data_IF_600477290923
#
_entry.id   IF_600477290923
#
_cell.length_a   1.000
_cell.length_b   1.000
_cell.length_c   1.000
_cell.angle_alpha   90.00
_cell.angle_beta   90.00
_cell.angle_gamma   90.00
#
_symmetry.space_group_name_H-M   'P 1'
#
loop_
_entity.id
_entity.type
_entity.pdbx_description
1 polymer ?
#
# COMPACT_ATOMS: atom_id res chain seq x y z
N UNK A 1 3.44 22.25 17.02
CA UNK A 1 1.81 21.94 17.53
C UNK A 1 1.65 20.71 16.89
N UNK A 2 1.81 19.28 17.16
CA UNK A 2 1.83 18.05 16.82
C UNK A 2 0.56 17.96 16.26
N UNK A 3 0.33 17.71 15.10
CA UNK A 3 -1.42 17.34 14.54
C UNK A 3 -1.89 15.98 15.36
N UNK A 4 -2.60 15.60 15.99
CA UNK A 4 -3.00 14.86 16.45
C UNK A 4 -3.48 13.44 14.83
N UNK A 5 -3.29 13.46 14.18
CA UNK A 5 -3.37 12.45 12.96
C UNK A 5 -1.89 11.74 12.54
N UNK A 6 -0.33 11.95 13.35
CA UNK A 6 0.33 11.70 12.47
C UNK A 6 1.26 10.49 13.62
N UNK A 7 0.45 10.76 14.45
CA UNK A 7 0.84 9.02 15.49
C UNK A 7 0.31 7.72 15.87
N UNK A 8 0.59 7.01 16.36
CA UNK A 8 -0.39 5.46 16.51
C UNK A 8 -0.92 6.02 17.83
N UNK A 9 -1.96 6.18 17.72
CA UNK A 9 -2.82 6.44 18.92
C UNK A 9 -3.70 5.36 19.75
N UNK A 10 -3.87 3.96 19.04
CA UNK A 10 -4.10 2.72 19.84
C UNK A 10 -3.19 1.79 19.52
N UNK A 11 -1.90 1.69 19.26
CA UNK A 11 -1.09 1.10 19.22
C UNK A 11 0.43 1.68 19.18
N UNK A 12 0.61 2.13 20.47
CA UNK A 12 2.00 3.13 20.27
C UNK A 12 3.16 1.93 20.49
N UNK A 13 3.54 0.74 20.76
CA UNK A 13 4.38 0.01 20.72
C UNK A 13 4.47 -0.62 18.79
N UNK A 14 3.63 0.18 18.05
CA UNK A 14 3.95 0.05 16.64
C UNK A 14 5.55 0.51 16.46
N UNK A 15 6.26 0.41 15.46
CA UNK A 15 6.97 0.75 14.86
C UNK A 15 6.63 1.61 13.48
N UNK A 16 6.37 0.55 12.96
CA UNK A 16 5.75 1.32 11.49
C UNK A 16 4.74 1.13 10.76
N UNK A 17 4.05 1.65 10.18
CA UNK A 17 2.73 1.42 9.39
C UNK A 17 3.48 0.88 7.81
N UNK A 18 2.35 -0.06 7.48
CA UNK A 18 3.76 -1.17 6.02
C UNK A 18 2.01 -1.10 5.18
N UNK A 19 2.44 -0.38 4.04
CA UNK A 19 0.88 -0.57 2.73
C UNK A 19 1.60 -0.64 1.59
N UNK A 20 1.37 -1.88 0.82
CA UNK A 20 1.48 -1.65 -0.92
C UNK A 20 0.80 -0.75 -1.16
N UNK A 21 0.97 0.35 -2.41
CA UNK A 21 0.45 0.91 -3.14
C UNK A 21 0.45 0.09 -4.88
N UNK A 22 -0.45 -0.06 -5.75
CA UNK A 22 -0.43 -0.36 -6.97
C UNK A 22 -0.10 1.12 -8.06
N UNK A 23 0.63 0.65 -9.08
CA UNK A 23 1.02 1.65 -9.70
C UNK A 23 0.59 0.98 -11.27
N UNK A 24 -0.52 1.21 -11.78
CA UNK A 24 -0.44 0.88 -13.88
C UNK A 24 1.00 0.99 -14.32
N UNK A 25 1.32 0.10 -15.67
CA UNK A 25 2.37 0.03 -16.16
C UNK A 25 2.12 -0.62 -17.64
N UNK A 26 2.24 -0.23 -18.41
CA UNK A 26 2.36 -0.75 -19.98
C UNK A 26 2.57 -2.55 -19.75
N UNK A 27 1.25 -3.15 -20.62
CA UNK A 27 1.47 -4.23 -21.12
C UNK A 27 2.83 -4.73 -20.90
N UNK A 28 3.54 -5.49 -20.32
CA UNK A 28 4.97 -5.79 -21.09
C UNK A 28 4.73 -6.67 -22.13
N UNK A 29 5.92 -6.30 -22.85
CA UNK A 29 6.33 -7.51 -24.22
C UNK A 29 6.51 -8.62 -23.66
N UNK A 30 6.59 -9.62 -24.05
CA UNK A 30 7.04 -10.98 -23.96
C UNK A 30 5.96 -12.49 -23.68
N UNK A 31 6.60 -13.47 -22.78
CA UNK A 31 5.38 -14.66 -22.85
C UNK A 31 4.61 -14.56 -21.93
N UNK A 32 3.23 -14.96 -22.05
CA UNK A 32 2.38 -14.73 -21.42
C UNK A 32 2.70 -14.94 -19.89
N UNK A 33 3.16 -15.98 -19.88
CA UNK A 33 3.72 -16.45 -18.48
C UNK A 33 4.49 -15.14 -17.73
N UNK A 34 5.91 -14.85 -18.39
CA UNK A 34 6.20 -13.58 -17.14
C UNK A 34 5.62 -12.25 -17.77
N UNK A 35 4.07 -11.93 -18.51
CA UNK A 35 3.35 -11.06 -18.31
C UNK A 35 2.58 -10.86 -17.06
N UNK A 36 1.93 -12.05 -17.03
CA UNK A 36 0.69 -12.56 -15.37
C UNK A 36 1.23 -12.08 -14.45
N UNK A 37 2.77 -12.14 -14.17
CA UNK A 37 3.03 -11.73 -12.59
C UNK A 37 3.17 -10.26 -12.47
N UNK A 38 2.77 -9.26 -13.17
CA UNK A 38 2.71 -8.18 -12.99
C UNK A 38 1.32 -7.67 -13.27
N UNK A 39 0.14 -8.73 -13.29
CA UNK A 39 -1.28 -8.38 -13.51
C UNK A 39 -1.87 -8.34 -11.86
N UNK A 40 -2.48 -7.28 -11.96
CA UNK A 40 -3.16 -6.92 -10.67
C UNK A 40 -4.70 -7.44 -11.04
N UNK A 41 -5.32 -8.78 -10.12
CA UNK A 41 -6.19 -9.10 -10.35
C UNK A 41 -7.77 -8.10 -9.62
N UNK A 42 -6.75 -7.72 -8.65
CA UNK A 42 -7.68 -6.29 -7.98
C UNK A 42 -8.30 -4.77 -8.83
N UNK A 43 -7.00 -4.82 -9.54
CA UNK A 43 -7.69 -3.69 -10.27
C UNK A 43 -7.98 -4.04 -11.87
N UNK A 44 -7.79 -5.63 -12.41
CA UNK A 44 -7.66 -6.01 -13.71
C UNK A 44 -6.91 -4.97 -14.73
N UNK A 45 -6.00 -4.42 -13.91
CA UNK A 45 -4.13 -3.85 -14.92
C UNK A 45 -3.07 -4.46 -14.35
N UNK A 46 -1.96 -4.41 -15.38
CA UNK A 46 -0.78 -4.67 -15.28
C UNK A 46 0.05 -3.62 -14.38
N UNK A 47 0.59 -3.88 -13.63
CA UNK A 47 1.21 -2.44 -12.83
C UNK A 47 2.74 -3.14 -12.26
N UNK A 48 3.10 -2.02 -11.36
CA UNK A 48 4.47 -2.32 -10.22
C UNK A 48 3.34 -2.09 -8.74
N UNK A 49 3.94 -2.37 -7.72
CA UNK A 49 3.59 -2.52 -6.59
C UNK A 49 4.37 -1.80 -5.74
N UNK A 50 4.55 -1.07 -4.84
CA UNK A 50 5.40 0.00 -4.26
C UNK A 50 4.65 -0.18 -2.41
N UNK A 51 5.49 -1.06 -2.08
CA UNK A 51 5.74 -1.35 -0.49
C UNK A 51 6.44 -0.25 0.23
N UNK A 52 5.34 0.39 0.96
CA UNK A 52 6.22 1.79 1.99
C UNK A 52 5.82 1.41 3.23
N UNK A 53 6.45 1.44 4.39
CA UNK A 53 6.35 1.47 5.27
C UNK A 53 6.90 2.65 6.59
N UNK A 54 5.68 2.98 6.76
CA UNK A 54 6.02 4.79 7.48
C UNK A 54 6.22 4.46 9.27
N UNK A 55 6.82 5.28 10.13
CA UNK A 55 6.98 5.97 10.97
C UNK A 55 6.28 6.79 11.69
N UNK A 56 5.62 7.11 13.03
CA UNK A 56 5.25 8.53 13.15
C UNK A 56 6.38 9.52 13.40
N UNK A 57 6.29 10.56 13.27
CA UNK A 57 7.34 11.33 13.61
C UNK A 57 7.49 11.51 15.36
N UNK A 58 8.66 11.21 15.43
CA UNK A 58 9.33 10.98 17.23
C UNK A 58 10.38 10.14 17.14
N UNK A 59 10.70 10.17 18.48
CA UNK A 59 11.51 9.32 19.34
C UNK A 59 10.46 8.03 19.24
N UNK A 60 11.75 6.58 18.51
CA UNK A 60 11.31 5.51 19.06
C UNK A 60 10.60 5.03 20.13
N UNK A 61 9.73 3.98 20.38
CA UNK A 61 9.26 4.21 21.64
C UNK A 61 9.80 3.54 22.82
N UNK A 62 10.86 3.95 23.03
CA UNK A 62 12.12 3.19 24.27
C UNK A 62 10.85 2.89 25.79
N UNK A 63 9.91 2.98 25.63
CA UNK A 63 8.93 2.29 26.51
C UNK A 63 9.02 0.95 26.09
N UNK A 64 9.00 0.51 25.15
CA UNK A 64 8.52 -0.93 24.62
C UNK A 64 9.51 -1.30 24.08
N UNK A 65 10.94 -1.60 24.02
CA UNK A 65 11.71 -2.20 23.71
C UNK A 65 11.66 -3.81 22.89
N UNK A 66 10.42 -4.44 23.99
CA UNK A 66 10.49 -5.95 23.79
C UNK A 66 9.20 -5.90 22.94
N UNK A 67 8.45 -5.15 23.00
CA UNK A 67 6.90 -5.08 22.09
C UNK A 67 6.66 -4.68 21.21
N UNK A 68 7.53 -4.34 20.10
CA UNK A 68 7.26 -3.53 19.12
C UNK A 68 6.78 -4.67 18.15
N UNK A 69 5.90 -3.82 16.96
CA UNK A 69 5.36 -4.83 15.86
C UNK A 69 4.89 -4.09 14.70
N UNK A 70 4.92 -4.25 13.25
CA UNK A 70 4.61 -3.37 12.15
C UNK A 70 2.97 -4.03 12.14
N UNK A 71 1.99 -2.18 12.16
CA UNK A 71 0.45 -2.52 11.20
C UNK A 71 0.62 -2.85 9.65
N UNK A 72 -0.18 -3.54 9.81
CA UNK A 72 -0.32 -4.07 8.12
C UNK A 72 -1.61 -4.23 7.57
N UNK A 73 -1.73 -4.06 6.30
CA UNK A 73 -3.00 -4.52 4.93
C UNK A 73 -3.20 -5.52 5.90
N UNK A 74 -4.81 -6.11 5.66
CA UNK A 74 -5.74 -7.63 6.02
C UNK A 74 -5.30 -8.05 5.27
N UNK A 75 -4.40 -7.60 3.84
CA UNK A 75 -3.97 -8.22 2.75
C UNK A 75 -2.40 -9.30 3.38
N UNK A 76 -1.79 -8.85 4.29
CA UNK A 76 -0.55 -9.73 4.86
C UNK A 76 -0.70 -10.71 5.87
N UNK A 77 -1.62 -11.39 5.70
CA UNK A 77 -2.10 -12.72 6.49
C UNK A 77 -1.02 -13.57 6.50
N UNK A 78 -0.54 -14.22 7.79
CA UNK A 78 0.66 -14.97 7.94
C UNK A 78 1.82 -14.60 8.24
N UNK A 79 2.19 -13.38 7.83
CA UNK A 79 3.51 -12.17 7.71
C UNK A 79 3.87 -12.43 9.80
N UNK A 80 2.66 -12.81 10.31
CA UNK A 80 3.52 -12.92 11.65
C UNK A 80 3.88 -13.89 11.93
N UNK A 81 4.61 -14.87 11.19
CA UNK A 81 5.07 -16.30 11.31
C UNK A 81 6.41 -15.21 11.00
N UNK A 82 6.93 -14.47 10.28
CA UNK A 82 8.23 -14.22 10.24
C UNK A 82 8.24 -12.87 11.11
N UNK A 83 7.61 -11.70 11.20
CA UNK A 83 7.54 -10.19 12.15
C UNK A 83 6.33 -10.28 12.69
N UNK A 84 6.39 -9.72 14.13
CA UNK A 84 4.94 -9.13 14.80
C UNK A 84 4.39 -8.20 14.10
N UNK A 85 3.55 -8.88 13.83
CA UNK A 85 2.31 -7.85 12.90
C UNK A 85 0.80 -7.55 13.72
N UNK A 86 0.58 -6.56 13.45
CA UNK A 86 -0.76 -5.95 14.38
C UNK A 86 -2.02 -5.49 12.56
N UNK A 87 -2.93 -7.14 12.76
CA UNK A 87 -3.43 -7.35 11.29
C UNK A 87 -5.01 -6.79 11.89
N UNK A 88 -5.74 -6.57 10.76
CA UNK A 88 -7.51 -6.51 11.16
C UNK A 88 -8.21 -7.61 10.80
N UNK A 89 -8.90 -8.16 11.81
CA UNK A 89 -9.42 -9.37 11.52
C UNK A 89 -10.18 -9.69 10.09
N UNK A 90 -9.65 -10.82 9.62
CA UNK A 90 -10.77 -10.86 8.04
C UNK A 90 -11.89 -11.69 8.74
N UNK A 91 -13.09 -11.14 8.63
CA UNK A 91 -14.02 -11.58 8.47
C UNK A 91 -14.04 -13.09 7.51
N UNK A 92 -14.82 -13.80 8.60
CA UNK A 92 -14.87 -15.06 8.10
C UNK A 92 -15.55 -15.91 6.68
N UNK A 93 -15.89 -16.51 5.88
CA UNK A 93 -16.29 -16.83 4.85
C UNK A 93 -17.48 -16.78 5.36
N UNK A 94 -18.88 -16.18 4.94
CA UNK A 94 -20.21 -16.53 5.46
C UNK A 94 -20.55 -16.31 6.67
N UNK A 95 -19.69 -15.82 7.25
CA UNK A 95 -19.90 -15.04 8.57
C UNK A 95 -19.65 -13.79 8.87
N UNK A 96 -20.07 -13.46 10.76
CA UNK A 96 -19.97 -11.89 10.93
C UNK A 96 -18.81 -11.73 11.72
N UNK A 97 -18.02 -10.61 11.87
CA UNK A 97 -17.18 -9.92 12.87
C UNK A 97 -17.95 -9.71 13.89
N UNK A 98 -17.87 -10.22 14.97
CA UNK A 98 -18.33 -9.50 16.42
C UNK A 98 -17.77 -7.76 16.74
N UNK A 99 -19.18 -7.51 17.61
CA UNK A 99 -18.40 -5.63 18.06
C UNK A 99 -17.08 -5.48 18.29
N UNK A 100 -16.12 -5.90 19.03
CA UNK A 100 -14.82 -6.17 19.43
C UNK A 100 -14.24 -5.97 18.56
N UNK A 101 -14.24 -7.36 17.88
CA UNK A 101 -13.28 -7.35 16.15
C UNK A 101 -13.47 -6.26 15.19
N UNK A 102 -14.78 -5.76 15.41
CA UNK A 102 -15.05 -4.48 14.90
C UNK A 102 -14.38 -3.29 14.95
N UNK A 103 -14.11 -2.79 16.41
CA UNK A 103 -13.79 -2.21 17.31
C UNK A 103 -12.18 -2.33 17.12
N UNK A 104 -11.42 -3.37 17.01
CA UNK A 104 -9.98 -3.83 16.97
C UNK A 104 -9.90 -3.85 15.39
N UNK A 105 -10.51 -4.16 14.59
CA UNK A 105 -10.29 -3.47 12.94
C UNK A 105 -9.80 -2.07 12.61
N UNK A 106 -11.09 -1.13 13.46
CA UNK A 106 -10.69 0.55 13.51
C UNK A 106 -9.97 0.68 13.96
N UNK A 107 -9.67 0.62 14.99
CA UNK A 107 -8.34 1.09 16.17
C UNK A 107 -7.10 0.85 14.84
N UNK A 108 -7.20 -0.36 14.39
CA UNK A 108 -5.52 -0.72 13.38
C UNK A 108 -6.06 0.04 12.18
N UNK A 109 -7.29 0.37 11.63
CA UNK A 109 -7.40 1.28 10.45
C UNK A 109 -7.00 2.57 10.81
N UNK A 110 -7.22 3.41 11.72
CA UNK A 110 -7.33 4.38 12.29
C UNK A 110 -5.62 4.79 12.28
N UNK A 111 -4.67 3.68 12.68
CA UNK A 111 -3.04 4.57 13.07
C UNK A 111 -2.66 3.54 11.67
N UNK A 112 -3.24 3.18 10.63
CA UNK A 112 -2.80 3.23 9.80
C UNK A 112 -3.33 3.76 8.94
N UNK A 113 -4.09 4.57 8.72
CA UNK A 113 -4.07 5.60 7.87
C UNK A 113 -2.65 6.74 7.75
N UNK A 114 -1.93 6.71 8.61
CA UNK A 114 -0.11 7.52 8.37
C UNK A 114 -0.07 6.77 7.37
N UNK A 115 0.15 5.43 6.88
CA UNK A 115 0.70 5.38 5.30
C UNK A 115 -0.04 5.64 4.17
N UNK A 116 -1.58 5.48 4.36
CA UNK A 116 -2.10 6.27 3.55
C UNK A 116 -2.20 7.77 2.88
N UNK A 117 -2.04 8.20 3.90
CA UNK A 117 -1.71 9.68 3.77
C UNK A 117 -0.45 10.08 3.15
N UNK A 118 0.67 9.37 3.66
CA UNK A 118 2.20 8.98 3.02
C UNK A 118 1.98 8.92 1.49
N UNK A 119 1.06 7.61 0.94
CA UNK A 119 0.90 7.86 -0.43
C UNK A 119 0.00 8.62 -0.93
N UNK A 120 -1.29 9.35 -0.20
CA UNK A 120 -1.20 10.20 -0.83
C UNK A 120 -1.04 11.61 -0.96
N UNK A 121 -0.06 12.01 -0.19
CA UNK A 121 1.28 13.20 -0.36
C UNK A 121 1.73 12.86 -1.87
N UNK A 122 2.29 11.71 -1.38
CA UNK A 122 3.10 11.06 -2.48
C UNK A 122 2.43 11.28 -3.73
N UNK A 123 1.56 11.00 -4.31
CA UNK A 123 1.03 10.99 -5.40
C UNK A 123 0.44 12.78 -5.97
N UNK A 124 -0.05 13.66 -4.56
CA UNK A 124 -0.23 14.55 -5.29
C UNK A 124 0.98 15.45 -5.63
N UNK A 125 1.79 14.89 -5.03
CA UNK A 125 3.24 15.85 -5.75
C UNK A 125 4.24 15.06 -6.86
N UNK A 126 3.91 13.68 -7.00
CA UNK A 126 4.79 12.83 -7.84
C UNK A 126 3.45 12.50 -9.15
N UNK A 127 3.72 13.35 -10.17
CA UNK A 127 2.98 12.56 -11.21
C UNK A 127 3.27 10.94 -11.49
N UNK A 128 4.76 10.70 -11.31
CA UNK A 128 5.36 9.73 -11.39
C UNK A 128 5.33 8.14 -10.71
N UNK A 129 4.21 8.79 -9.47
CA UNK A 129 3.59 7.76 -8.29
C UNK A 129 2.50 7.18 -8.96
N UNK A 130 1.56 8.04 -9.75
CA UNK A 130 0.33 7.46 -10.25
C UNK A 130 -0.03 7.35 -11.61
N UNK A 131 0.59 8.28 -12.71
CA UNK A 131 0.63 7.99 -14.32
C UNK A 131 0.93 6.68 -14.57
N UNK A 132 0.63 6.18 -15.45
CA UNK A 132 0.48 4.74 -16.15
C UNK A 132 2.30 4.31 -16.23
N UNK A 133 2.61 4.04 -15.88
CA UNK A 133 4.44 3.52 -15.98
C UNK A 133 4.68 3.36 -17.25
N UNK A 134 6.02 3.50 -18.01
CA UNK A 134 7.00 2.99 -19.27
C UNK A 134 7.82 1.92 -18.75
N UNK A 135 7.30 0.57 -19.35
CA UNK A 135 7.74 -0.41 -18.72
C UNK A 135 9.46 -0.59 -18.73
N UNK A 136 10.17 -0.45 -17.30
CA UNK A 136 11.32 -0.57 -17.22
C UNK A 136 11.65 -0.77 -15.30
N UNK A 137 11.41 -2.13 -15.11
CA UNK A 137 11.76 -2.18 -13.38
C UNK A 137 12.91 -1.88 -12.87
N UNK A 138 14.36 -1.70 -13.71
CA UNK A 138 15.16 -1.23 -13.13
C UNK A 138 15.12 0.43 -12.36
N UNK A 139 14.43 0.97 -13.36
CA UNK A 139 13.70 2.68 -13.43
C UNK A 139 12.66 2.59 -12.33
N UNK A 140 11.75 1.73 -12.53
CA UNK A 140 10.95 1.84 -11.75
C UNK A 140 11.05 2.52 -10.53
N UNK A 141 11.86 1.24 -9.91
CA UNK A 141 12.59 1.44 -8.28
C UNK A 141 13.29 2.50 -7.96
N UNK A 142 14.12 2.84 -8.85
CA UNK A 142 15.19 3.93 -8.85
C UNK A 142 13.97 5.34 -8.46
N UNK A 143 12.56 5.26 -9.44
CA UNK A 143 11.84 6.72 -9.42
C UNK A 143 10.85 6.44 -8.24
N UNK A 144 10.34 5.44 -7.45
CA UNK A 144 9.37 5.19 -6.91
C UNK A 144 10.39 5.78 -5.23
N UNK A 145 11.55 5.08 -5.06
CA UNK A 145 12.66 5.79 -4.45
C UNK A 145 12.74 7.17 -3.95
N UNK A 146 12.96 7.28 -5.23
CA UNK A 146 13.33 8.67 -5.21
C UNK A 146 11.63 9.70 -4.99
N UNK A 147 10.82 9.65 -5.32
CA UNK A 147 9.62 9.87 -5.15
C UNK A 147 8.96 9.99 -3.57
N UNK A 148 9.66 8.68 -2.81
CA UNK A 148 9.14 8.32 -1.43
C UNK A 148 10.27 9.37 -0.61
N UNK A 149 11.86 8.98 -1.12
CA UNK A 149 12.70 9.80 -0.23
C UNK A 149 12.22 11.62 -0.10
N UNK A 150 12.13 12.46 -1.23
CA UNK A 150 11.21 13.54 -1.54
C UNK A 150 10.32 14.05 -0.73
N UNK A 151 9.17 12.87 -0.67
CA UNK A 151 8.09 12.58 0.33
C UNK A 151 8.49 12.79 1.34
N UNK A 152 9.16 12.15 1.82
CA UNK A 152 10.23 12.14 3.02
C UNK A 152 9.92 13.41 3.74
N UNK A 153 11.45 14.09 2.87
CA UNK A 153 12.02 15.18 3.27
C UNK A 153 10.88 16.64 3.20
N UNK A 154 9.52 16.34 2.36
CA UNK A 154 8.51 17.41 2.54
C UNK A 154 7.66 17.31 3.90
N UNK A 155 7.28 15.14 3.88
CA UNK A 155 6.73 15.55 5.08
C UNK A 155 7.65 16.18 6.41
N UNK A 156 8.65 16.11 6.70
CA UNK A 156 9.41 16.95 7.66
C UNK A 156 8.91 18.27 7.79
N UNK A 157 9.27 18.74 6.59
CA UNK A 157 8.50 20.44 6.58
C UNK A 157 7.22 20.78 6.55
N UNK A 158 6.58 20.18 6.36
CA UNK A 158 5.01 20.49 6.21
C UNK A 158 4.34 18.60 6.39
N UNK A 159 3.60 18.58 7.86
CA UNK A 159 2.92 17.16 8.18
C UNK A 159 2.35 16.37 7.51
N UNK A 160 1.96 15.40 7.62
CA UNK A 160 0.54 14.77 6.48
C UNK A 160 -0.32 15.44 7.35
N UNK A 161 -1.12 15.53 6.62
CA UNK A 161 -2.66 15.92 7.01
C UNK A 161 -3.87 14.92 6.07
N UNK A 162 -5.39 14.89 6.50
CA UNK A 162 -6.35 13.92 6.28
C UNK A 162 -6.75 14.40 4.71
N UNK A 163 -6.57 15.71 4.19
CA UNK A 163 -6.48 15.94 3.04
C UNK A 163 -5.90 15.14 1.55
N UNK A 164 -4.64 14.28 2.22
CA UNK A 164 -3.85 13.67 1.66
C UNK A 164 -4.45 12.36 1.28
N UNK A 165 -5.47 11.79 1.74
CA UNK A 165 -6.25 11.14 2.04
C UNK A 165 -7.52 10.62 0.90
N UNK A 166 -7.57 11.82 0.63
CA UNK A 166 -8.84 12.18 -0.12
C UNK A 166 -7.95 12.17 -1.76
N UNK A 167 -7.23 13.00 -1.76
CA UNK A 167 -6.40 12.68 -3.22
C UNK A 167 -6.05 11.34 -3.41
N UNK A 168 -5.42 10.39 -2.82
CA UNK A 168 -5.74 9.15 -2.95
C UNK A 168 -6.86 8.20 -3.31
N UNK A 169 -7.91 8.65 -2.34
CA UNK A 169 -9.12 7.97 -3.29
C UNK A 169 -9.41 8.20 -4.49
N UNK A 170 -9.18 9.77 -4.58
CA UNK A 170 -9.29 9.69 -6.22
C UNK A 170 -8.39 9.26 -7.05
N UNK A 171 -7.56 8.86 -7.07
CA UNK A 171 -6.02 8.16 -7.50
C UNK A 171 -6.82 6.33 -7.78
N UNK A 172 -7.43 5.68 -6.25
CA UNK A 172 -8.12 4.67 -6.33
C UNK A 172 -9.10 4.38 -7.22
N UNK A 173 -9.97 5.13 -7.25
CA UNK A 173 -10.97 5.60 -8.05
C UNK A 173 -10.72 5.84 -9.62
N UNK A 174 -9.34 5.95 -9.98
CA UNK A 174 -9.04 6.26 -11.35
C UNK A 174 -8.97 4.96 -11.85
N UNK A 175 -8.31 4.32 -10.71
CA UNK A 175 -7.54 2.77 -11.22
C UNK A 175 -8.85 1.91 -11.47
N UNK A 176 -10.08 1.91 -10.53
CA UNK A 176 -11.54 0.95 -10.57
C UNK A 176 -11.72 1.09 -12.22
N UNK A 177 -11.94 2.69 -12.18
CA UNK A 177 -13.07 2.86 -13.88
C UNK A 177 -11.58 2.36 -14.94
N UNK A 178 -10.71 2.41 -14.69
CA UNK A 178 -9.75 2.19 -15.98
C UNK A 178 -9.70 0.56 -15.89
N UNK A 179 -9.90 0.00 -14.55
CA UNK A 179 -10.12 -1.78 -14.79
C UNK A 179 -11.06 -1.93 -15.27
N UNK A 180 -12.55 -1.15 -14.81
CA UNK A 180 -13.71 -1.37 -15.57
C UNK A 180 -13.90 -1.28 -17.51
N UNK A 181 -12.78 -0.50 -17.94
CA UNK A 181 -13.33 -0.36 -19.23
C UNK A 181 -12.50 -0.95 -19.91
N UNK A 182 -11.13 -1.70 -19.38
CA UNK A 182 -10.53 -2.81 -19.87
C UNK A 182 -11.65 -4.33 -20.16
N UNK A 183 -12.14 -4.48 -18.93
CA UNK A 183 -12.69 -5.64 -18.36
C UNK A 183 -14.26 -5.58 -19.47
N UNK A 184 -14.87 -4.59 -20.41
CA UNK A 184 -15.79 -3.80 -20.80
C UNK A 184 -14.81 -4.07 -22.61
N UNK A 185 -13.40 -3.39 -22.51
CA UNK A 185 -13.48 -3.72 -24.05
C UNK A 185 -12.29 -4.90 -24.68
N UNK A 186 -12.03 -5.91 -23.59
CA UNK A 186 -11.60 -6.98 -24.30
C UNK A 186 -11.43 -8.11 -23.12
N UNK A 187 -12.71 -8.61 -23.35
CA UNK A 187 -13.33 -9.94 -22.07
C UNK A 187 -12.12 -11.14 -22.06
N UNK A 188 -11.91 -11.21 -23.58
CA UNK A 188 -10.42 -12.38 -23.54
C UNK A 188 -9.37 -12.32 -22.08
N UNK A 189 -9.08 -10.81 -22.53
CA UNK A 189 -7.56 -10.83 -21.39
C UNK A 189 -7.92 -10.87 -20.45
N UNK A 190 -9.08 -10.87 -19.44
CA UNK A 190 -9.48 -11.14 -18.51
C UNK A 190 -9.71 -12.67 -17.90
N UNK A 191 -10.47 -13.73 -19.04
CA UNK A 191 -10.87 -14.67 -18.88
C UNK A 191 -9.51 -15.22 -18.94
N UNK A 192 -8.58 -14.84 -19.55
CA UNK A 192 -7.15 -15.47 -20.05
C UNK A 192 -6.22 -15.38 -18.30
N UNK A 193 -6.68 -14.30 -17.82
CA UNK A 193 -5.64 -14.01 -16.59
C UNK A 193 -6.61 -14.92 -15.32
N UNK A 194 -7.64 -14.85 -15.40
CA UNK A 194 -8.44 -16.05 -13.97
C UNK A 194 -7.97 -17.41 -14.34
N UNK A 195 -8.05 -17.95 -15.58
CA UNK A 195 -7.75 -19.46 -15.83
C UNK A 195 -6.40 -19.28 -15.30
N UNK A 196 -5.13 -18.72 -14.68
CA UNK A 196 -4.09 -18.99 -14.38
C UNK A 196 -4.10 -19.31 -12.99
N UNK A 197 -3.97 -19.96 -12.38
CA UNK A 197 -3.46 -20.34 -10.94
C UNK A 197 -2.39 -19.40 -10.85
N UNK A 198 -2.67 -18.90 -9.03
CA UNK A 198 -1.68 -18.65 -8.31
C UNK A 198 -0.07 -18.87 -8.49
N UNK A 199 0.97 -18.39 -8.82
CA UNK A 199 1.99 -18.42 -8.21
C UNK A 199 2.02 -17.50 -7.16
N UNK A 200 3.09 -17.14 -5.87
CA UNK A 200 3.00 -16.49 -5.39
C UNK A 200 3.88 -15.24 -6.24
N UNK A 201 2.90 -13.52 -5.53
CA UNK A 201 3.56 -12.62 -6.28
C UNK A 201 5.19 -12.41 -5.65
N UNK A 202 6.08 -12.34 -6.92
CA UNK A 202 7.33 -11.51 -6.57
C UNK A 202 7.22 -10.33 -6.19
N UNK A 203 7.03 -10.26 -5.18
CA UNK A 203 7.38 -8.88 -4.35
C UNK A 203 8.55 -8.07 -4.77
N UNK A 204 8.37 -7.47 -5.90
CA UNK A 204 9.36 -6.63 -5.84
C UNK A 204 9.41 -5.14 -5.42
N UNK A 205 10.36 -5.30 -4.66
CA UNK A 205 10.40 -3.81 -4.11
C UNK A 205 10.12 -3.51 -2.43
N UNK A 206 10.63 -3.56 -1.69
CA UNK A 206 10.21 -2.81 -0.66
C UNK A 206 10.91 -1.73 -0.47
N UNK A 207 10.17 -0.45 -0.11
CA UNK A 207 11.06 0.95 0.20
C UNK A 207 10.46 1.21 1.90
N UNK A 208 11.64 1.32 2.33
CA UNK A 208 11.42 1.48 3.67
C UNK A 208 11.86 3.28 3.82
N UNK A 209 10.89 3.63 4.37
CA UNK A 209 10.16 5.57 4.41
C UNK A 209 10.64 5.87 6.34
N UNK A 210 11.85 5.78 6.40
CA UNK A 210 11.98 6.18 7.67
C UNK A 210 11.67 7.69 8.10
N UNK A 211 10.60 8.09 8.37
CA UNK A 211 10.64 9.44 9.28
C UNK A 211 11.19 9.38 10.05
N UNK A 212 11.97 10.71 9.69
CA UNK A 212 13.17 11.21 10.61
C UNK A 212 12.79 12.93 11.27
#
# INVERSE_FOLDING_TARGET
>A
MSEAGNTFTNYPHALYATDVKFQQAYRPSGRFTEQKVYFSAKHNLYGFKIECSVAPPGDEPTQFPQMWAALVDKGYQGADQVLRTIQPKKQPRGGTLDRDDIARNRAVSVDRVLVENFFGRMCMLWKAAYATFKWNENRFDSVARLCAALTNFHVGLMPLRARDSDHYDMVLSKYQSMGERVRCQDPALVSDALAAAFPPCPIQHSSVCISA
#
